data_IF_123128225647
#
_entry.id   IF_123128225647
#
_cell.length_a   1.000
_cell.length_b   1.000
_cell.length_c   1.000
_cell.angle_alpha   90.00
_cell.angle_beta   90.00
_cell.angle_gamma   90.00
#
_symmetry.space_group_name_H-M   'P 1'
#
loop_
_entity.id
_entity.type
_entity.pdbx_description
1 polymer ?
#
# COMPACT_ATOMS: atom_id res chain seq x y z
N UNK A 1 -24.88 -33.14 23.46
CA UNK A 1 -23.50 -33.48 23.49
C UNK A 1 -22.81 -34.09 22.57
N UNK A 2 -24.03 -34.65 21.98
CA UNK A 2 -23.35 -34.81 19.74
C UNK A 2 -22.62 -33.84 19.32
N UNK A 3 -23.89 -32.41 19.50
CA UNK A 3 -23.47 -31.25 18.52
C UNK A 3 -22.03 -30.44 19.51
N UNK A 4 -21.65 -30.69 20.62
CA UNK A 4 -20.13 -30.13 20.72
C UNK A 4 -19.69 -30.94 20.46
N UNK A 5 -19.18 -32.49 20.46
CA UNK A 5 -18.10 -33.31 19.76
C UNK A 5 -18.04 -32.89 18.53
N UNK A 6 -19.19 -32.71 17.45
CA UNK A 6 -19.22 -32.77 16.06
C UNK A 6 -18.22 -31.30 16.32
N UNK A 7 -18.59 -30.46 16.84
CA UNK A 7 -17.86 -28.70 16.35
C UNK A 7 -16.56 -29.13 17.28
N UNK A 8 -16.32 -29.75 18.15
CA UNK A 8 -14.91 -29.89 18.42
C UNK A 8 -14.09 -30.57 17.80
N UNK A 9 -14.41 -31.31 16.92
CA UNK A 9 -13.25 -32.34 16.19
C UNK A 9 -13.59 -31.67 14.61
N UNK A 10 -14.16 -30.41 13.76
CA UNK A 10 -14.35 -29.46 13.16
C UNK A 10 -13.01 -28.38 13.58
N UNK A 11 -13.42 -28.12 14.86
CA UNK A 11 -12.16 -27.20 15.10
C UNK A 11 -10.84 -27.54 15.02
N UNK A 12 -10.73 -28.81 16.04
CA UNK A 12 -9.81 -30.03 15.96
C UNK A 12 -9.16 -29.78 14.71
N UNK A 13 -10.27 -30.55 13.35
CA UNK A 13 -9.50 -30.63 12.03
C UNK A 13 -9.25 -29.23 11.56
N UNK A 14 -9.46 -28.19 11.40
CA UNK A 14 -9.27 -26.84 10.99
C UNK A 14 -7.67 -26.68 11.21
N UNK A 15 -7.81 -26.52 12.86
CA UNK A 15 -6.19 -26.81 13.60
C UNK A 15 -4.80 -27.12 12.98
N UNK A 16 -5.47 -28.48 12.88
CA UNK A 16 -4.42 -29.55 12.66
C UNK A 16 -4.26 -29.20 10.94
N UNK A 17 -4.93 -28.87 9.75
CA UNK A 17 -4.65 -28.53 9.00
C UNK A 17 -4.02 -26.90 8.85
N UNK A 18 -4.14 -25.87 9.93
CA UNK A 18 -3.42 -24.61 10.22
C UNK A 18 -2.10 -25.02 10.62
N UNK A 19 -1.66 -26.16 11.20
CA UNK A 19 -0.28 -26.11 11.57
C UNK A 19 0.56 -27.09 10.98
N UNK A 20 -0.30 -27.67 9.86
CA UNK A 20 0.65 -28.45 9.46
C UNK A 20 1.38 -27.60 8.18
N UNK A 21 1.42 -26.59 8.10
CA UNK A 21 1.77 -25.79 7.02
C UNK A 21 2.42 -24.78 7.72
N UNK A 22 3.32 -24.90 8.84
CA UNK A 22 3.31 -23.36 9.72
C UNK A 22 4.79 -23.29 9.46
N UNK A 23 5.55 -23.87 8.75
CA UNK A 23 6.79 -24.02 7.97
C UNK A 23 6.79 -23.45 6.20
N UNK A 24 6.13 -22.83 6.25
CA UNK A 24 5.85 -21.99 4.63
C UNK A 24 5.40 -20.86 4.80
N UNK A 25 5.13 -20.29 6.41
CA UNK A 25 5.01 -19.17 6.59
C UNK A 25 6.55 -19.09 7.68
N UNK A 26 7.13 -19.73 8.28
CA UNK A 26 8.18 -19.43 8.48
C UNK A 26 9.35 -19.01 7.66
N UNK A 27 9.14 -19.86 6.55
CA UNK A 27 9.92 -19.28 5.56
C UNK A 27 9.72 -18.18 4.08
N UNK A 28 8.28 -17.77 4.06
CA UNK A 28 8.01 -16.47 3.67
C UNK A 28 8.50 -15.04 4.58
N UNK A 29 8.44 -15.84 5.92
CA UNK A 29 8.87 -14.45 6.80
C UNK A 29 10.54 -14.06 6.90
N UNK A 30 11.36 -15.38 6.43
CA UNK A 30 12.50 -15.19 6.51
C UNK A 30 12.85 -14.56 4.96
N UNK A 31 12.17 -14.58 3.86
CA UNK A 31 12.25 -14.42 2.39
C UNK A 31 11.76 -12.73 2.52
N UNK A 32 10.55 -12.32 3.55
CA UNK A 32 10.46 -10.69 3.52
C UNK A 32 11.43 -10.58 4.43
N UNK A 33 12.13 -10.77 5.17
CA UNK A 33 13.09 -10.07 6.05
C UNK A 33 14.62 -9.91 5.01
N UNK A 34 14.91 -10.67 4.06
CA UNK A 34 15.94 -10.88 3.37
C UNK A 34 15.69 -9.59 2.42
N UNK A 35 14.50 -9.67 1.54
CA UNK A 35 14.27 -8.85 0.66
C UNK A 35 14.17 -6.99 1.36
N UNK A 36 13.46 -7.15 2.69
CA UNK A 36 13.60 -5.82 3.57
C UNK A 36 14.80 -5.51 3.86
N UNK A 37 15.68 -6.37 3.99
CA UNK A 37 17.48 -6.24 4.10
C UNK A 37 18.50 -5.39 2.67
N UNK A 38 17.58 -6.16 1.78
CA UNK A 38 18.38 -5.74 0.19
C UNK A 38 17.59 -4.64 -0.10
N UNK A 39 16.17 -4.30 -0.14
CA UNK A 39 15.83 -2.81 -0.22
C UNK A 39 16.67 -2.05 0.17
N UNK A 40 16.78 -1.89 2.04
CA UNK A 40 17.36 -1.10 2.36
C UNK A 40 18.83 -0.68 2.40
N UNK A 41 19.80 -1.42 1.98
CA UNK A 41 21.21 -1.30 1.58
C UNK A 41 21.39 -1.08 0.12
N UNK A 42 20.28 -1.21 -0.70
CA UNK A 42 20.42 -0.76 -2.33
C UNK A 42 19.55 -0.04 -2.61
N UNK A 43 19.10 1.26 -1.59
CA UNK A 43 18.29 2.16 -2.09
C UNK A 43 17.87 3.01 -3.36
N UNK A 44 18.99 2.94 -3.98
CA UNK A 44 18.65 3.03 -5.89
C UNK A 44 18.18 2.46 -6.44
N UNK A 45 18.83 1.43 -6.90
CA UNK A 45 17.91 -0.15 -7.46
C UNK A 45 16.49 -0.60 -6.86
N UNK A 46 16.32 -0.54 -5.72
CA UNK A 46 15.24 -0.88 -5.32
C UNK A 46 13.92 0.35 -5.48
N UNK A 47 14.56 1.16 -5.77
CA UNK A 47 13.32 2.20 -6.36
C UNK A 47 13.36 2.23 -7.67
N UNK A 48 14.34 1.85 -8.21
CA UNK A 48 14.19 1.41 -10.06
C UNK A 48 13.11 -0.09 -10.20
N UNK A 49 13.11 -0.43 -9.30
CA UNK A 49 12.26 -1.91 -9.19
C UNK A 49 10.85 -1.69 -8.89
N UNK A 50 11.06 -0.98 -8.19
CA UNK A 50 9.79 -0.55 -7.24
C UNK A 50 8.69 0.41 -8.23
N UNK A 51 9.41 1.04 -9.04
CA UNK A 51 8.59 1.77 -10.48
C UNK A 51 8.23 1.04 -11.21
N UNK A 52 8.89 0.16 -11.87
CA UNK A 52 8.53 -0.73 -12.29
C UNK A 52 7.53 -1.73 -11.89
N UNK A 53 7.50 -2.38 -11.25
CA UNK A 53 6.16 -2.58 -10.29
C UNK A 53 4.74 -1.89 -10.46
N UNK A 54 5.20 -0.61 -9.99
CA UNK A 54 4.19 0.54 -9.84
C UNK A 54 3.79 0.61 -11.64
N UNK A 55 4.49 1.07 -12.53
CA UNK A 55 3.96 0.90 -13.70
C UNK A 55 3.39 -0.13 -14.94
N UNK A 56 3.88 -1.57 -14.10
CA UNK A 56 2.97 -2.74 -14.08
C UNK A 56 1.66 -3.09 -13.42
N UNK A 57 1.86 -2.51 -12.40
CA UNK A 57 0.31 -2.24 -11.71
C UNK A 57 -0.70 -1.65 -12.18
N UNK A 58 0.09 -0.21 -12.73
CA UNK A 58 -1.22 0.75 -13.13
C UNK A 58 -1.70 -0.12 -14.43
N UNK A 59 -0.78 -0.62 -15.05
CA UNK A 59 -1.55 -1.02 -16.63
C UNK A 59 -2.10 -2.35 -16.56
N UNK A 60 -2.06 -3.23 -15.58
CA UNK A 60 -2.74 -4.17 -15.25
C UNK A 60 -4.34 -3.80 -14.85
N UNK A 61 -3.92 -2.82 -13.25
CA UNK A 61 -5.13 -1.85 -13.49
C UNK A 61 -6.12 -1.25 -14.23
N UNK A 62 -5.70 -0.60 -15.52
CA UNK A 62 -6.38 0.14 -16.22
C UNK A 62 -7.09 -0.75 -17.21
N UNK A 63 -6.33 -2.42 -17.77
CA UNK A 63 -6.86 -3.50 -18.23
C UNK A 63 -8.14 -3.97 -17.70
N UNK A 64 -8.18 -4.26 -15.93
CA UNK A 64 -9.37 -4.68 -15.69
C UNK A 64 -10.70 -3.99 -15.28
N UNK A 65 -9.83 -2.12 -15.26
CA UNK A 65 -10.84 -0.95 -15.12
C UNK A 65 -11.49 -1.70 -16.36
N UNK A 66 -11.14 -1.39 -17.80
CA UNK A 66 -11.63 -1.65 -18.89
C UNK A 66 -12.85 -3.22 -19.12
N UNK A 67 -12.11 -4.28 -18.36
CA UNK A 67 -13.03 -5.20 -18.43
C UNK A 67 -14.26 -5.09 -17.50
N UNK A 68 -14.29 -4.44 -16.60
CA UNK A 68 -14.87 -4.12 -15.70
C UNK A 68 -15.97 -3.29 -15.97
N UNK A 69 -15.89 -2.43 -16.52
CA UNK A 69 -16.48 -1.29 -17.07
C UNK A 69 -17.14 -1.59 -18.76
N UNK A 70 -17.06 -2.33 -19.60
CA UNK A 70 -17.26 -3.18 -20.18
C UNK A 70 -18.39 -4.30 -20.29
N UNK A 71 -18.20 -5.33 -18.94
CA UNK A 71 -18.94 -6.27 -18.92
C UNK A 71 -20.05 -5.74 -17.99
N UNK A 72 -20.01 -4.49 -17.33
CA UNK A 72 -21.02 -3.98 -16.09
C UNK A 72 -21.40 -2.63 -17.06
N UNK A 73 -21.35 -2.67 -18.04
CA UNK A 73 -22.22 -1.46 -18.61
C UNK A 73 -23.84 -1.36 -18.15
N UNK A 74 -24.41 -2.16 -18.33
CA UNK A 74 -25.79 -2.34 -18.12
C UNK A 74 -26.54 -2.28 -16.94
N UNK A 75 -25.52 -2.47 -15.59
CA UNK A 75 -25.57 -2.31 -14.13
C UNK A 75 -25.12 -1.35 -13.53
N UNK A 76 -23.92 -0.74 -13.50
CA UNK A 76 -23.75 0.57 -13.49
C UNK A 76 -23.88 1.80 -14.17
N UNK A 77 -24.21 2.80 -12.84
CA UNK A 77 -24.61 4.25 -13.77
C UNK A 77 -23.30 4.74 -14.69
N UNK A 78 -22.34 4.52 -13.81
CA UNK A 78 -21.58 5.56 -13.62
C UNK A 78 -19.94 4.57 -14.81
N UNK A 79 -20.70 3.31 -15.36
CA UNK A 79 -19.88 2.84 -15.98
C UNK A 79 -18.48 3.26 -17.30
N UNK A 80 -19.49 4.59 -18.22
CA UNK A 80 -18.23 5.45 -18.90
C UNK A 80 -17.18 6.14 -17.79
N UNK A 81 -17.49 6.90 -16.51
CA UNK A 81 -16.21 6.80 -15.71
C UNK A 81 -14.98 5.91 -15.84
N UNK A 82 -15.65 4.90 -15.33
CA UNK A 82 -14.43 3.65 -15.04
C UNK A 82 -13.86 3.92 -16.23
N UNK A 83 -14.58 3.10 -17.82
CA UNK A 83 -14.00 3.19 -18.61
C UNK A 83 -12.82 4.21 -18.78
N UNK A 84 -13.68 5.04 -19.17
CA UNK A 84 -12.30 6.67 -19.18
C UNK A 84 -11.43 6.33 -18.14
N UNK A 85 -11.31 6.28 -16.91
CA UNK A 85 -9.75 5.79 -15.90
C UNK A 85 -9.49 4.78 -16.36
N UNK A 86 -9.66 3.62 -16.63
CA UNK A 86 -8.87 2.38 -17.51
C UNK A 86 -8.29 3.26 -18.92
N UNK A 87 -9.05 3.78 -19.65
CA UNK A 87 -7.89 3.90 -20.90
C UNK A 87 -7.29 4.64 -20.25
N UNK A 88 -7.29 5.80 -19.54
CA UNK A 88 -6.16 6.51 -18.82
C UNK A 88 -4.98 5.98 -18.09
N UNK A 89 -5.37 5.07 -17.39
CA UNK A 89 -4.62 4.32 -16.27
C UNK A 89 -3.83 3.10 -17.37
N UNK A 90 -4.48 2.29 -18.62
CA UNK A 90 -3.76 1.88 -19.49
C UNK A 90 -2.70 2.54 -20.56
N UNK A 91 -3.22 3.59 -20.88
CA UNK A 91 -2.19 4.48 -21.36
C UNK A 91 -1.27 4.95 -21.04
N UNK A 92 -0.92 5.55 -19.58
CA UNK A 92 -0.12 5.77 -18.66
C UNK A 92 0.82 5.06 -18.08
N UNK A 93 -0.08 3.49 -17.45
CA UNK A 93 0.89 2.11 -17.54
C UNK A 93 2.25 1.82 -18.56
N UNK A 94 1.56 1.67 -19.69
CA UNK A 94 2.17 1.76 -21.14
C UNK A 94 3.51 2.82 -21.21
N UNK A 95 3.20 3.64 -21.20
CA UNK A 95 4.07 5.29 -20.86
C UNK A 95 5.14 5.39 -20.15
N UNK A 96 4.95 4.65 -18.65
CA UNK A 96 5.83 4.81 -17.52
C UNK A 96 6.62 3.19 -17.51
N UNK A 97 6.28 2.27 -18.22
CA UNK A 97 6.89 0.89 -18.54
C UNK A 97 8.27 1.26 -19.80
N UNK A 98 7.56 2.08 -20.59
CA UNK A 98 8.75 2.53 -21.62
C UNK A 98 9.64 3.58 -20.84
N UNK A 99 9.40 3.96 -20.02
CA UNK A 99 10.04 5.64 -19.61
C UNK A 99 9.99 5.69 -18.07
N UNK A 100 11.05 4.58 -17.48
CA UNK A 100 10.91 4.20 -16.45
C UNK A 100 11.24 5.32 -15.31
N UNK A 101 12.42 6.40 -15.96
CA UNK A 101 12.64 8.05 -15.27
C UNK A 101 11.65 8.47 -15.03
N UNK A 102 10.74 8.68 -15.84
CA UNK A 102 9.32 9.26 -15.49
C UNK A 102 8.70 8.62 -14.06
N UNK A 103 8.40 7.70 -14.72
CA UNK A 103 7.66 6.74 -13.29
C UNK A 103 8.32 7.35 -11.42
N UNK A 104 9.93 7.26 -12.06
CA UNK A 104 10.57 7.76 -10.97
C UNK A 104 10.40 9.03 -10.51
N UNK A 105 10.40 10.23 -11.22
CA UNK A 105 10.01 11.32 -11.11
C UNK A 105 8.37 11.86 -10.78
N UNK A 106 7.82 10.98 -10.99
CA UNK A 106 6.33 10.76 -10.63
C UNK A 106 5.70 10.59 -9.22
N UNK A 107 5.87 9.46 -9.01
CA UNK A 107 6.49 8.56 -7.67
C UNK A 107 6.25 9.44 -6.60
N UNK A 108 7.27 10.49 -6.19
CA UNK A 108 7.21 10.70 -5.15
C UNK A 108 5.95 12.36 -5.01
N UNK A 109 6.24 12.74 -6.51
CA UNK A 109 4.93 13.92 -5.89
C UNK A 109 3.57 13.35 -5.91
N UNK A 110 3.09 12.03 -6.51
CA UNK A 110 1.53 10.91 -6.18
C UNK A 110 1.78 10.95 -4.06
N UNK A 111 2.94 10.72 -4.13
CA UNK A 111 3.07 10.52 -2.60
C UNK A 111 2.91 11.86 -1.67
N UNK A 112 3.87 12.98 -2.34
CA UNK A 112 3.48 14.03 -1.11
C UNK A 112 2.39 14.78 -1.09
N UNK A 113 1.54 14.65 -2.30
CA UNK A 113 0.13 14.66 -2.45
C UNK A 113 -0.63 14.36 -1.56
N UNK A 114 -0.73 12.64 -1.51
CA UNK A 114 -1.52 11.60 -0.34
C UNK A 114 -1.10 11.94 0.53
N UNK A 115 0.09 12.12 0.70
CA UNK A 115 0.21 12.48 2.29
C UNK A 115 0.21 13.70 3.18
N UNK A 116 0.10 14.95 1.68
CA UNK A 116 -0.52 16.20 2.47
C UNK A 116 -1.97 16.10 2.47
N UNK A 117 -2.74 15.39 1.69
CA UNK A 117 -4.26 15.59 2.04
C UNK A 117 -4.39 14.52 3.42
N UNK A 118 -3.60 13.15 3.81
CA UNK A 118 -3.54 12.62 4.63
C UNK A 118 -3.25 13.35 6.06
N UNK A 119 -2.52 14.38 5.96
CA UNK A 119 -2.02 15.30 6.93
C UNK A 119 -3.48 16.31 7.18
N UNK A 120 -4.06 17.11 6.29
CA UNK A 120 -4.78 17.73 6.92
C UNK A 120 -5.95 17.15 6.93
N UNK A 121 -6.39 15.84 6.38
CA UNK A 121 -7.47 14.93 7.37
C UNK A 121 -7.30 14.79 8.73
N UNK A 122 -6.06 14.29 8.83
CA UNK A 122 -5.57 14.10 10.26
C UNK A 122 -6.12 15.78 11.53
N UNK A 123 -5.25 16.20 10.96
CA UNK A 123 -5.22 17.77 11.72
C UNK A 123 -7.05 18.03 11.84
N UNK A 124 -8.03 18.23 10.55
CA UNK A 124 -9.08 18.23 10.84
C UNK A 124 -9.82 17.00 11.86
N UNK A 125 -10.03 15.71 11.69
CA UNK A 125 -10.41 15.02 12.79
C UNK A 125 -9.49 15.51 13.74
N UNK A 126 -8.27 15.65 14.11
CA UNK A 126 -8.06 16.21 15.67
C UNK A 126 -8.77 17.35 16.62
N UNK A 127 -9.22 17.99 15.71
CA UNK A 127 -10.32 19.34 15.92
C UNK A 127 -11.54 18.73 16.15
N UNK A 128 -11.96 17.81 15.56
CA UNK A 128 -13.22 17.34 15.85
C UNK A 128 -13.09 16.32 17.38
N UNK A 129 -12.31 15.16 17.55
CA UNK A 129 -11.82 15.33 18.61
C UNK A 129 -11.62 15.59 19.71
N UNK A 130 -10.97 17.01 19.88
CA UNK A 130 -10.93 17.68 20.48
C UNK A 130 -12.73 18.96 21.50
N UNK A 131 -13.08 18.86 20.32
CA UNK A 131 -14.53 19.20 20.44
C UNK A 131 -15.84 17.67 21.37
N UNK A 132 -14.99 16.68 20.86
CA UNK A 132 -15.22 15.45 21.67
C UNK A 132 -15.02 15.21 23.32
N UNK A 133 -14.03 15.85 23.83
CA UNK A 133 -12.95 16.07 24.59
C UNK A 133 -11.89 14.82 25.12
N UNK A 134 -11.51 14.23 23.85
CA UNK A 134 -10.89 12.93 23.91
C UNK A 134 -9.52 13.30 24.53
N UNK A 135 -8.47 12.66 25.20
CA UNK A 135 -7.36 13.09 25.68
C UNK A 135 -6.52 13.15 24.37
N UNK A 136 -6.97 12.45 23.42
CA UNK A 136 -5.45 11.96 22.65
C UNK A 136 -5.36 12.46 21.52
N UNK A 137 -6.35 14.22 21.34
CA UNK A 137 -6.38 14.94 20.47
C UNK A 137 -5.12 15.32 19.72
N UNK A 138 -4.36 15.61 20.91
CA UNK A 138 -2.80 16.25 20.28
C UNK A 138 -1.84 15.02 19.48
N UNK A 139 -1.90 14.40 19.78
CA UNK A 139 -1.61 13.07 18.97
C UNK A 139 -1.95 13.31 17.34
N UNK A 140 -2.59 12.81 17.49
CA UNK A 140 -3.58 13.09 15.47
C UNK A 140 -3.26 14.55 14.78
N UNK A 141 -3.37 15.84 15.92
CA UNK A 141 -2.89 17.02 15.32
C UNK A 141 -1.26 17.19 14.92
N UNK A 142 -0.19 16.57 15.73
CA UNK A 142 1.24 16.43 15.74
C UNK A 142 1.52 15.34 14.45
N UNK A 143 0.97 14.64 14.46
CA UNK A 143 0.72 13.60 13.16
C UNK A 143 0.70 14.06 11.78
N UNK A 144 -0.63 14.87 12.12
CA UNK A 144 -0.85 15.77 10.94
C UNK A 144 -0.22 16.78 10.24
N UNK A 145 0.22 17.67 11.27
CA UNK A 145 0.95 18.55 11.00
C UNK A 145 2.68 18.09 10.29
N UNK A 146 2.91 16.96 11.31
CA UNK A 146 4.37 16.07 10.55
C UNK A 146 4.52 15.78 9.30
N UNK A 147 2.80 15.56 9.08
CA UNK A 147 2.71 14.67 7.72
C UNK A 147 2.85 15.78 6.42
N UNK A 148 2.00 17.19 6.69
CA UNK A 148 1.90 18.14 6.23
C UNK A 148 3.75 18.20 5.78
N UNK A 149 4.62 18.86 6.96
CA UNK A 149 5.49 19.39 6.42
C UNK A 149 6.80 18.25 5.95
N UNK A 150 6.72 16.98 6.01
CA UNK A 150 6.72 16.02 4.90
C UNK A 150 6.60 16.26 3.67
N UNK A 151 5.24 15.96 3.81
CA UNK A 151 5.16 16.25 1.95
C UNK A 151 5.27 17.67 1.82
N UNK A 152 5.46 18.73 2.30
CA UNK A 152 6.32 20.15 1.78
C UNK A 152 8.20 19.35 1.11
N UNK A 153 8.09 18.83 2.38
CA UNK A 153 9.92 18.75 1.78
C UNK A 153 10.34 17.87 0.69
N UNK A 154 9.11 16.77 0.68
CA UNK A 154 9.03 15.68 -0.60
C UNK A 154 9.06 16.36 -1.57
N UNK A 155 8.37 17.46 -2.01
CA UNK A 155 8.04 18.53 -3.23
C UNK A 155 8.50 19.51 -3.50
N UNK A 156 9.34 19.53 -2.29
CA UNK A 156 10.71 20.76 -3.05
C UNK A 156 11.89 19.71 -3.23
N UNK A 157 12.43 18.47 -2.33
CA UNK A 157 13.13 17.27 -2.97
C UNK A 157 12.67 15.79 -3.13
N UNK A 158 11.94 15.73 -4.71
CA UNK A 158 11.91 14.16 -4.77
C UNK A 158 12.85 13.19 -4.53
N UNK A 159 14.25 13.42 -4.22
CA UNK A 159 15.08 12.44 -4.01
C UNK A 159 14.49 11.98 -2.71
N UNK A 160 14.03 12.91 -1.66
CA UNK A 160 13.85 12.36 -0.42
C UNK A 160 12.69 11.77 -0.57
N UNK A 161 11.58 11.79 -1.49
CA UNK A 161 10.65 11.09 -1.42
C UNK A 161 10.88 9.72 -2.01
N UNK A 162 11.41 9.65 -3.10
CA UNK A 162 11.96 8.65 -3.42
C UNK A 162 12.92 7.38 -2.60
N UNK A 163 13.45 8.19 -1.53
CA UNK A 163 14.33 7.49 0.16
C UNK A 163 13.22 6.97 0.85
N UNK A 164 12.07 7.99 1.07
CA UNK A 164 10.70 7.74 2.13
C UNK A 164 10.43 6.78 1.43
N UNK A 165 9.79 5.90 0.18
CA UNK A 165 9.41 4.89 -0.22
C UNK A 165 10.02 3.90 0.25
N UNK A 166 11.26 3.91 -0.23
CA UNK A 166 11.92 2.56 -0.24
C UNK A 166 11.90 2.04 0.97
N UNK A 167 12.48 3.03 2.22
CA UNK A 167 12.55 2.76 3.98
C UNK A 167 11.02 2.31 4.59
N UNK A 168 10.16 3.19 3.81
CA UNK A 168 8.90 2.65 4.14
C UNK A 168 8.16 1.21 3.69
N UNK A 169 8.86 0.95 2.68
CA UNK A 169 8.27 -0.36 1.86
C UNK A 169 9.06 -1.33 2.42
N UNK A 170 10.65 -1.30 2.56
CA UNK A 170 11.34 -2.18 3.47
C UNK A 170 11.25 -2.36 4.70
N UNK A 171 11.39 -1.71 5.74
CA UNK A 171 10.42 -1.09 7.16
C UNK A 171 9.06 -2.07 7.07
N UNK A 172 8.26 -2.21 6.22
CA UNK A 172 6.88 -3.12 6.29
C UNK A 172 6.91 -4.34 6.18
N UNK A 173 7.98 -4.74 4.79
CA UNK A 173 8.64 -6.08 5.22
C UNK A 173 8.96 -6.55 5.88
N UNK A 174 10.10 -5.71 6.54
CA UNK A 174 10.37 -6.43 8.05
C UNK A 174 9.96 -6.80 9.14
N UNK A 175 8.58 -5.67 9.25
CA UNK A 175 7.56 -6.20 10.37
C UNK A 175 6.64 -7.49 9.94
N UNK A 176 6.21 -7.47 8.56
CA UNK A 176 5.58 -8.70 8.02
C UNK A 176 5.99 -9.92 8.14
N UNK A 177 7.55 -9.92 7.99
CA UNK A 177 8.50 -10.78 8.25
C UNK A 177 8.65 -11.30 9.43
N UNK A 178 9.05 -10.35 10.52
CA UNK A 178 9.21 -10.45 11.89
C UNK A 178 7.73 -11.65 12.51
N UNK A 179 6.77 -10.81 12.15
CA UNK A 179 5.30 -11.65 12.62
C UNK A 179 5.04 -12.92 11.87
N UNK A 180 5.66 -13.36 10.89
CA UNK A 180 5.85 -14.44 10.09
C UNK A 180 6.26 -15.73 10.93
N UNK A 181 7.71 -15.07 11.03
CA UNK A 181 8.58 -16.08 11.96
C UNK A 181 8.18 -16.25 13.14
N UNK A 182 7.43 -15.32 13.90
CA UNK A 182 6.92 -15.58 15.38
C UNK A 182 5.86 -16.06 15.60
#
# INVERSE_FOLDING_TARGET
DVYKRQRMETVFNEIQHSVKNWWTSLLLGIVYIIVALWLMFSPLSSYVALSIVFSISMLISGILEIIFSLSNRKGVPSWGWYLVGGIIDLILGIYLIAYPMVSMEVIPFIIAFWLMFRGFSSTGYSIDLKRYGTRDWGWYMAFGILAIICALIILWQPAVGALYVVYMISFTFFIIGLFRVM
#
